data_IF_734509755233
#
_entry.id   IF_734509755233
#
_cell.length_a   1.000
_cell.length_b   1.000
_cell.length_c   1.000
_cell.angle_alpha   90.00
_cell.angle_beta   90.00
_cell.angle_gamma   90.00
#
_symmetry.space_group_name_H-M   'P 1'
#
loop_
_entity.id
_entity.type
_entity.pdbx_description
1 polymer ?
#
# COMPACT_ATOMS: atom_id res chain seq x y z
N UNK A 1 20.52 13.54 13.33
CA UNK A 1 21.17 13.51 14.93
C UNK A 1 19.71 14.75 15.74
N UNK A 2 19.57 15.22 15.17
CA UNK A 2 18.23 16.48 15.70
C UNK A 2 17.08 15.60 15.51
N UNK A 3 17.28 14.86 14.25
CA UNK A 3 15.91 13.85 13.63
C UNK A 3 15.69 12.77 15.61
N UNK A 4 16.37 11.97 15.27
CA UNK A 4 16.60 10.92 16.57
C UNK A 4 16.67 11.56 17.59
N UNK A 5 17.22 12.75 18.42
CA UNK A 5 16.75 12.96 19.42
C UNK A 5 15.32 13.53 19.65
N UNK A 6 14.63 14.12 18.40
CA UNK A 6 13.41 14.15 18.87
C UNK A 6 12.20 12.91 18.99
N UNK A 7 12.43 11.77 18.12
CA UNK A 7 11.82 10.26 18.50
C UNK A 7 12.44 10.07 19.61
N UNK A 8 13.51 10.23 20.33
CA UNK A 8 14.05 9.23 21.51
C UNK A 8 13.21 10.01 22.56
N UNK A 9 12.86 11.83 22.63
CA UNK A 9 11.95 12.14 24.21
C UNK A 9 10.62 11.94 23.23
N UNK A 10 9.95 11.49 22.56
CA UNK A 10 8.79 11.10 22.43
C UNK A 10 8.61 9.55 22.99
N UNK A 11 9.24 9.05 22.84
CA UNK A 11 9.23 7.23 23.53
C UNK A 11 8.54 7.20 25.04
N UNK A 12 8.92 8.32 25.88
CA UNK A 12 8.70 8.38 27.36
C UNK A 12 6.69 8.05 26.84
N UNK A 13 6.27 8.84 25.74
CA UNK A 13 5.10 9.31 25.69
C UNK A 13 4.46 8.81 25.16
N UNK A 14 5.40 7.25 24.11
CA UNK A 14 4.56 5.81 23.73
C UNK A 14 4.52 4.89 24.42
N UNK A 15 3.98 4.78 26.01
CA UNK A 15 4.01 3.42 26.95
C UNK A 15 2.55 4.00 27.33
N UNK A 16 2.09 2.98 27.77
CA UNK A 16 1.05 2.02 28.45
C UNK A 16 -0.28 2.33 27.54
N UNK A 17 0.02 2.42 26.39
CA UNK A 17 -1.31 2.46 25.13
C UNK A 17 -1.92 0.66 25.24
N UNK A 18 -3.39 0.55 25.23
CA UNK A 18 -3.70 -0.57 24.86
C UNK A 18 -3.91 -1.16 22.99
N UNK A 19 -3.51 -0.31 22.20
CA UNK A 19 -3.30 -0.48 21.27
C UNK A 19 -2.28 0.55 20.73
N UNK A 20 -1.30 -0.04 19.71
CA UNK A 20 -0.46 0.66 18.95
C UNK A 20 -1.00 0.10 17.39
N UNK A 21 -1.16 0.87 16.43
CA UNK A 21 -0.80 0.55 14.92
C UNK A 21 0.28 1.22 14.44
N UNK A 22 1.01 0.56 13.29
CA UNK A 22 1.95 1.13 12.66
C UNK A 22 1.45 1.17 11.11
N UNK A 23 1.76 2.19 11.09
CA UNK A 23 1.32 2.44 9.16
C UNK A 23 1.93 1.38 8.11
N UNK A 24 3.00 1.54 8.82
CA UNK A 24 3.98 0.43 7.45
C UNK A 24 5.15 -0.09 8.79
N UNK A 25 6.06 -1.15 8.41
CA UNK A 25 7.14 -1.49 9.20
C UNK A 25 8.11 -0.72 9.47
N UNK A 26 8.22 0.45 8.19
CA UNK A 26 9.15 1.28 8.30
C UNK A 26 8.89 2.53 9.00
N UNK A 27 8.22 2.82 10.17
CA UNK A 27 7.54 3.33 10.84
C UNK A 27 7.77 5.24 11.22
N UNK A 28 9.41 4.96 11.21
CA UNK A 28 9.88 5.96 11.51
C UNK A 28 11.09 6.38 10.26
N UNK A 29 10.63 7.02 9.03
CA UNK A 29 10.77 7.34 7.70
C UNK A 29 12.62 7.54 7.46
N UNK A 30 13.40 8.45 8.48
CA UNK A 30 14.09 8.98 8.70
C UNK A 30 15.09 8.48 9.54
N UNK A 31 14.96 6.95 10.00
CA UNK A 31 15.70 6.21 10.69
C UNK A 31 16.23 5.22 9.93
N UNK A 32 17.65 4.66 10.16
CA UNK A 32 17.93 3.52 10.19
C UNK A 32 16.61 2.43 9.82
N UNK A 33 16.99 1.76 9.01
CA UNK A 33 15.51 0.45 9.57
C UNK A 33 15.81 -0.38 11.08
N UNK A 34 17.43 -0.65 11.23
CA UNK A 34 17.70 -1.19 12.59
C UNK A 34 17.75 -0.57 13.54
N UNK A 35 17.68 0.93 13.62
CA UNK A 35 17.15 1.85 14.88
C UNK A 35 15.85 2.01 14.65
N UNK A 36 14.95 1.49 13.84
CA UNK A 36 13.21 1.31 13.89
C UNK A 36 13.53 -0.05 14.44
N UNK A 37 13.82 -1.35 14.17
CA UNK A 37 13.31 -2.13 14.38
C UNK A 37 13.49 -2.26 16.53
N UNK A 38 14.85 -1.95 16.72
CA UNK A 38 14.71 -0.92 18.43
C UNK A 38 13.78 -0.20 18.91
N UNK A 39 13.30 0.58 18.67
CA UNK A 39 12.24 1.38 18.74
C UNK A 39 10.83 0.83 18.73
N UNK A 40 10.52 -0.30 17.68
CA UNK A 40 9.65 -1.33 17.90
C UNK A 40 9.20 -1.98 18.79
N UNK A 41 10.76 -2.57 19.46
CA UNK A 41 10.93 -3.31 20.29
C UNK A 41 10.49 -2.97 21.80
N UNK A 42 11.20 -1.63 21.83
CA UNK A 42 10.71 -0.72 22.95
C UNK A 42 9.35 -0.46 22.98
N UNK A 43 8.64 -0.27 22.10
CA UNK A 43 7.02 0.32 22.07
C UNK A 43 6.38 -1.21 22.28
N UNK A 44 6.71 -2.74 21.96
CA UNK A 44 6.22 -3.92 22.23
C UNK A 44 6.37 -4.05 23.45
N UNK A 45 7.22 -4.19 24.34
CA UNK A 45 7.62 -4.24 25.28
C UNK A 45 6.55 -3.03 26.57
N UNK A 46 6.55 -1.98 26.43
CA UNK A 46 5.64 -0.96 27.23
C UNK A 46 4.18 -0.96 26.55
N UNK A 47 3.91 -1.72 25.95
CA UNK A 47 2.20 -1.54 25.33
C UNK A 47 1.25 -2.98 25.56
N UNK A 48 0.06 -2.64 25.28
CA UNK A 48 -0.60 -4.17 25.74
C UNK A 48 -0.70 -5.16 24.02
N UNK A 49 -0.37 -3.92 22.97
CA UNK A 49 -1.14 -4.93 21.82
C UNK A 49 -0.46 -4.14 20.61
N UNK A 50 0.37 -4.26 19.61
CA UNK A 50 0.62 -3.85 18.91
C UNK A 50 0.44 -4.73 17.13
N UNK A 51 -0.40 -3.69 16.26
CA UNK A 51 -0.63 -4.04 15.26
C UNK A 51 -0.40 -3.36 13.42
N UNK A 52 0.73 -4.28 12.83
CA UNK A 52 1.43 -3.77 11.46
C UNK A 52 -0.22 -3.30 10.46
N UNK A 53 0.08 -2.27 10.22
CA UNK A 53 -0.57 -1.98 8.95
C UNK A 53 0.54 -2.27 7.34
N UNK A 54 -0.60 -2.99 6.65
CA UNK A 54 0.44 -3.13 5.40
C UNK A 54 -0.45 -2.44 4.87
N UNK A 55 0.08 -0.82 4.57
CA UNK A 55 -0.29 -0.10 3.83
C UNK A 55 0.55 0.95 2.74
N UNK A 56 1.75 0.16 2.50
CA UNK A 56 2.59 0.71 1.92
C UNK A 56 4.02 -0.46 1.19
N UNK A 57 4.68 -0.25 0.34
CA UNK A 57 5.74 -1.12 0.16
C UNK A 57 6.28 -1.28 1.11
N UNK A 58 6.79 -2.86 0.85
CA UNK A 58 7.10 -3.17 2.12
C UNK A 58 7.96 -4.55 1.43
N UNK A 59 8.65 -5.75 2.53
CA UNK A 59 8.98 -6.76 2.04
C UNK A 59 8.31 -7.83 1.39
N UNK A 60 7.02 -8.25 2.10
CA UNK A 60 5.92 -9.34 1.49
C UNK A 60 5.36 -8.53 0.42
N UNK A 61 4.96 -7.63 0.26
CA UNK A 61 4.16 -6.98 -1.40
C UNK A 61 5.40 -7.00 -2.28
N UNK A 62 6.43 -6.55 -1.92
CA UNK A 62 7.22 -6.75 -2.92
C UNK A 62 8.14 -7.84 -3.61
N UNK A 63 8.45 -8.95 -2.20
CA UNK A 63 8.59 -10.46 -2.60
C UNK A 63 7.80 -10.88 -3.38
N UNK A 64 6.39 -10.33 -3.11
CA UNK A 64 4.78 -11.54 -3.78
C UNK A 64 5.28 -10.86 -5.29
N UNK A 65 5.56 -9.76 -5.69
CA UNK A 65 5.48 -8.99 -6.74
C UNK A 65 6.21 -9.42 -7.67
N UNK A 66 7.82 -9.56 -7.29
CA UNK A 66 8.78 -10.02 -7.92
C UNK A 66 8.82 -11.45 -8.11
N UNK A 67 9.21 -11.79 -7.04
CA UNK A 67 9.59 -13.15 -6.66
C UNK A 67 8.01 -14.95 -7.05
N UNK A 68 7.39 -13.80 -6.18
CA UNK A 68 6.11 -15.39 -6.35
C UNK A 68 5.34 -15.09 -7.64
N UNK A 69 4.87 -13.73 -7.68
CA UNK A 69 4.02 -13.03 -8.83
C UNK A 69 2.79 -13.76 -8.83
N UNK A 70 1.98 -13.68 -7.32
CA UNK A 70 0.67 -14.20 -7.23
C UNK A 70 -0.10 -13.87 -7.80
N UNK A 71 -0.80 -12.53 -8.28
CA UNK A 71 -1.40 -11.24 -8.42
C UNK A 71 -1.12 -11.31 -10.09
N UNK A 72 -2.61 -11.32 -10.91
CA UNK A 72 -2.57 -11.03 -12.13
C UNK A 72 -1.55 -9.93 -12.95
N UNK A 73 -1.71 -9.08 -11.60
CA UNK A 73 -0.82 -7.19 -12.67
C UNK A 73 -0.34 -6.87 -11.17
N UNK A 74 0.25 -6.13 -11.14
CA UNK A 74 1.20 -4.90 -10.26
C UNK A 74 1.78 -4.00 -10.72
N UNK A 75 2.63 -3.53 -9.74
CA UNK A 75 3.73 -2.34 -10.52
C UNK A 75 4.38 -2.85 -11.04
N UNK A 76 4.71 -3.83 -11.15
CA UNK A 76 5.97 -4.89 -11.85
C UNK A 76 5.96 -5.51 -13.00
N UNK A 77 4.45 -5.64 -13.51
CA UNK A 77 3.87 -6.76 -14.59
C UNK A 77 2.50 -6.18 -14.52
N UNK A 78 2.08 -6.26 -16.34
CA UNK A 78 1.03 -6.76 -16.35
C UNK A 78 0.62 -8.32 -16.89
N UNK A 79 -0.12 -9.08 -17.35
CA UNK A 79 -0.34 -10.24 -18.08
C UNK A 79 0.38 -10.33 -19.48
N UNK A 80 0.41 -8.89 -20.15
CA UNK A 80 1.26 -8.86 -21.28
C UNK A 80 2.44 -8.12 -21.35
N UNK A 81 3.15 -7.42 -20.59
CA UNK A 81 4.18 -7.06 -20.13
C UNK A 81 4.93 -6.67 -18.41
N UNK A 82 6.02 -6.81 -18.87
CA UNK A 82 6.90 -6.18 -17.73
C UNK A 82 7.21 -4.62 -17.51
N UNK A 83 6.88 -4.00 -16.23
CA UNK A 83 6.93 -2.42 -16.31
C UNK A 83 8.16 -2.27 -15.39
N UNK A 84 8.79 -1.60 -16.61
CA UNK A 84 10.88 -1.05 -15.85
C UNK A 84 10.35 0.64 -15.44
N UNK A 85 10.78 0.74 -14.33
CA UNK A 85 10.65 2.05 -13.52
C UNK A 85 11.51 1.89 -12.66
N UNK A 86 11.95 3.52 -12.26
CA UNK A 86 13.28 3.30 -11.43
C UNK A 86 12.81 3.48 -9.95
N UNK A 87 11.62 3.59 -9.69
CA UNK A 87 11.23 3.64 -8.38
C UNK A 87 10.66 2.20 -8.06
N UNK A 88 10.33 0.82 -9.24
CA UNK A 88 10.29 -0.54 -8.93
C UNK A 88 11.67 -1.05 -8.39
N UNK A 89 12.57 -0.73 -9.36
CA UNK A 89 14.10 -0.84 -8.93
C UNK A 89 14.71 -0.59 -8.08
N UNK A 90 14.14 0.98 -7.36
CA UNK A 90 14.83 1.34 -5.47
C UNK A 90 13.92 0.59 -5.17
N UNK A 91 12.35 0.15 -5.37
CA UNK A 91 11.71 -0.28 -3.72
C UNK A 91 12.49 -1.87 -4.09
N UNK A 92 12.78 -2.48 -4.69
CA UNK A 92 13.05 -3.85 -5.01
C UNK A 92 14.37 -4.06 -4.12
N UNK A 93 15.41 -3.08 -4.52
CA UNK A 93 16.67 -3.16 -3.71
C UNK A 93 16.68 -2.84 -2.47
N UNK A 94 15.92 -1.61 -1.81
CA UNK A 94 15.22 -1.55 -0.82
C UNK A 94 14.98 -2.51 0.64
N UNK A 95 13.82 -3.60 -0.05
CA UNK A 95 13.21 -4.03 0.76
C UNK A 95 13.28 -5.66 0.52
N UNK A 96 14.15 -5.82 -0.60
CA UNK A 96 14.92 -7.26 -0.58
C UNK A 96 16.54 -7.40 -0.47
N UNK A 97 17.11 -6.53 -0.76
CA UNK A 97 18.26 -6.52 -0.62
C UNK A 97 18.99 -5.42 0.47
N UNK A 98 18.52 -5.01 1.56
CA UNK A 98 18.96 -3.77 3.00
C UNK A 98 17.68 -5.04 3.91
N UNK A 99 18.34 -4.41 5.26
CA UNK A 99 17.80 -4.39 6.27
C UNK A 99 16.72 -4.43 6.54
N UNK A 100 15.95 -3.48 5.71
CA UNK A 100 14.14 -3.30 5.56
C UNK A 100 14.05 -4.78 5.93
N UNK A 101 14.17 -5.73 4.65
CA UNK A 101 13.80 -6.90 4.92
C UNK A 101 13.35 -7.74 6.47
N UNK A 102 14.42 -7.59 6.76
CA UNK A 102 14.98 -8.40 8.27
C UNK A 102 14.06 -7.44 9.07
N UNK A 103 14.17 -5.98 9.29
CA UNK A 103 13.14 -5.17 9.89
C UNK A 103 11.48 -5.38 10.13
N UNK A 104 11.08 -5.95 8.37
CA UNK A 104 9.62 -5.70 8.16
C UNK A 104 9.37 -7.60 8.90
N UNK A 105 10.53 -8.32 8.51
CA UNK A 105 9.97 -9.62 9.18
C UNK A 105 9.85 -9.65 10.31
N UNK A 106 11.09 -9.36 11.17
CA UNK A 106 10.60 -9.39 12.75
C UNK A 106 9.62 -8.88 13.28
N UNK A 107 9.25 -7.67 12.30
CA UNK A 107 7.60 -6.75 13.25
C UNK A 107 6.44 -7.62 12.60
N UNK A 108 6.82 -8.38 11.26
CA UNK A 108 4.97 -9.21 10.96
C UNK A 108 5.49 -10.41 11.98
N UNK A 109 6.55 -11.17 12.16
CA UNK A 109 6.86 -12.15 13.28
C UNK A 109 6.12 -11.89 14.52
N UNK A 110 6.34 -10.61 15.14
CA UNK A 110 6.43 -10.39 16.71
C UNK A 110 5.12 -9.27 16.88
N UNK A 111 4.50 -8.70 16.19
CA UNK A 111 3.58 -7.97 16.14
C UNK A 111 2.21 -8.87 16.44
N UNK A 112 1.06 -8.40 16.96
CA UNK A 112 -0.26 -9.28 17.59
C UNK A 112 -1.48 -9.64 16.15
N UNK A 113 -0.82 -8.62 15.30
CA UNK A 113 -2.04 -8.97 14.27
C UNK A 113 -1.25 -7.44 12.84
N UNK A 114 -2.27 -8.50 11.47
CA UNK A 114 -1.75 -7.53 10.94
C UNK A 114 -2.66 -7.11 9.90
N UNK A 115 -3.29 -5.72 9.83
CA UNK A 115 -3.99 -5.36 9.10
C UNK A 115 -3.95 -5.16 7.62
N UNK A 116 -4.24 -5.40 6.32
CA UNK A 116 -4.08 -5.58 5.20
C UNK A 116 -5.18 -4.48 4.89
N UNK A 117 -5.15 -3.76 3.98
CA UNK A 117 -5.94 -2.32 3.61
C UNK A 117 -6.42 -2.20 2.45
N UNK A 118 -5.84 -2.73 1.29
CA UNK A 118 -5.87 -3.69 -0.09
C UNK A 118 -5.62 -4.92 -0.24
N UNK A 119 -6.05 -5.59 -1.18
CA UNK A 119 -6.44 -7.15 -1.39
C UNK A 119 -4.66 -7.45 -2.01
N UNK A 120 -3.92 -6.71 -2.53
CA UNK A 120 -2.56 -7.18 -2.78
C UNK A 120 -1.61 -7.40 -1.34
N UNK A 121 -2.10 -6.61 -0.44
CA UNK A 121 -1.46 -6.99 0.68
C UNK A 121 -1.79 -7.67 1.27
N UNK A 122 -3.47 -8.08 1.29
CA UNK A 122 -4.14 -9.68 1.77
C UNK A 122 -2.99 -10.88 1.32
N UNK A 123 -2.94 -10.77 0.18
CA UNK A 123 -2.49 -11.99 -0.97
C UNK A 123 -0.90 -12.26 -0.63
N UNK A 124 -0.14 -11.03 -0.10
CA UNK A 124 1.31 -10.84 0.21
C UNK A 124 1.91 -11.50 1.51
N UNK A 125 0.67 -11.02 2.29
CA UNK A 125 0.83 -11.27 4.18
C UNK A 125 0.04 -12.88 4.46
N UNK A 126 -0.85 -12.96 4.25
CA UNK A 126 -1.69 -14.27 4.55
C UNK A 126 -1.40 -15.66 4.35
N UNK A 127 -0.30 -16.23 3.31
CA UNK A 127 0.36 -17.31 3.57
C UNK A 127 1.33 -17.47 4.69
N UNK A 128 2.14 -16.33 5.22
CA UNK A 128 2.94 -16.51 5.87
C UNK A 128 2.09 -16.24 7.48
N UNK A 129 1.07 -15.73 7.42
CA UNK A 129 0.29 -15.26 8.56
C UNK A 129 -0.85 -15.63 8.57
N UNK A 130 -1.69 -16.81 7.97
CA UNK A 130 -3.00 -16.61 8.26
C UNK A 130 -3.59 -16.58 9.47
N UNK A 131 -2.97 -16.42 10.56
CA UNK A 131 -4.24 -16.29 11.70
C UNK A 131 -4.20 -15.17 12.11
N UNK A 132 -3.19 -14.21 11.46
CA UNK A 132 -3.04 -12.76 12.40
C UNK A 132 -3.39 -12.01 10.99
N UNK A 133 -3.36 -12.31 9.60
CA UNK A 133 -3.73 -11.13 8.60
C UNK A 133 -5.30 -11.02 8.43
N UNK A 134 -5.68 -9.95 8.54
CA UNK A 134 -7.23 -9.42 8.45
C UNK A 134 -7.24 -8.16 7.62
N UNK A 135 -7.82 -8.43 6.64
CA UNK A 135 -8.05 -7.52 5.26
C UNK A 135 -9.64 -6.73 6.01
N UNK A 136 -8.71 -5.22 6.00
CA UNK A 136 -9.81 -4.07 6.46
C UNK A 136 -9.34 -3.62 5.60
N UNK A 137 -10.92 -3.17 4.74
CA UNK A 137 -10.42 -2.45 3.51
C UNK A 137 -10.47 -0.47 4.34
N UNK A 138 -9.62 0.21 3.45
CA UNK A 138 -9.84 1.58 3.66
C UNK A 138 -11.01 2.20 4.13
N UNK A 139 -11.71 2.97 5.12
CA UNK A 139 -12.97 3.48 6.01
C UNK A 139 -12.88 4.21 4.65
N UNK A 140 -14.40 4.66 4.40
CA UNK A 140 -14.38 5.76 3.04
C UNK A 140 -15.64 6.24 3.91
N UNK A 141 -16.10 7.35 4.45
CA UNK A 141 -17.39 8.25 5.36
C UNK A 141 -17.74 8.59 3.70
N UNK A 142 -19.25 7.85 3.62
CA UNK A 142 -20.31 8.10 2.73
C UNK A 142 -21.14 9.43 3.35
N UNK A 143 -21.01 10.85 2.97
CA UNK A 143 -21.91 11.54 3.40
C UNK A 143 -23.38 11.93 2.30
N UNK A 144 -23.52 10.85 1.81
CA UNK A 144 -25.05 10.73 0.79
C UNK A 144 -25.27 9.50 1.45
N UNK A 145 -26.63 9.58 1.84
CA UNK A 145 -27.35 8.27 1.67
C UNK A 145 -27.78 8.01 0.57
N UNK A 146 -27.91 6.50 0.15
CA UNK A 146 -27.81 5.90 -0.79
C UNK A 146 -29.38 6.26 -2.03
N UNK A 147 -30.62 7.22 -0.92
CA UNK A 147 -30.99 7.66 -2.03
C UNK A 147 -30.85 9.23 -2.29
N UNK A 148 -29.52 9.85 -1.93
CA UNK A 148 -29.52 10.87 -2.59
C UNK A 148 -28.16 10.55 -3.72
N UNK A 149 -28.11 9.11 -3.76
CA UNK A 149 -27.19 9.37 -4.99
C UNK A 149 -28.26 8.84 -6.48
N UNK A 150 -28.59 9.66 -6.88
CA UNK A 150 -29.34 9.54 -8.51
C UNK A 150 -28.07 9.54 -9.85
N UNK A 151 -28.01 8.33 -10.19
CA UNK A 151 -27.18 8.49 -10.61
C UNK A 151 -27.92 8.74 -12.56
N UNK A 152 -27.97 10.14 -12.97
CA UNK A 152 -29.01 10.55 -13.66
C UNK A 152 -28.40 9.42 -14.99
N UNK A 153 -29.92 9.43 -15.33
CA UNK A 153 -29.87 8.69 -16.85
C UNK A 153 -30.10 9.46 -17.93
N UNK A 154 -28.47 9.57 -18.25
CA UNK A 154 -28.16 10.83 -19.83
C UNK A 154 -28.89 9.85 -20.93
N UNK A 155 -30.10 9.51 -21.44
CA UNK A 155 -30.92 9.39 -22.73
C UNK A 155 -30.50 10.64 -23.35
N UNK A 156 -29.40 9.91 -24.64
CA UNK A 156 -29.01 10.94 -25.51
C UNK A 156 -27.53 12.11 -25.46
N UNK A 157 -27.23 12.18 -24.43
CA UNK A 157 -25.87 12.79 -23.64
C UNK A 157 -24.95 12.03 -24.50
N UNK A 158 -23.61 12.99 -24.55
CA UNK A 158 -22.20 12.26 -24.93
C UNK A 158 -22.10 11.73 -23.28
N UNK A 159 -21.07 10.61 -23.45
CA UNK A 159 -20.41 10.15 -22.39
C UNK A 159 -19.68 11.11 -22.01
N UNK A 160 -19.01 11.31 -21.01
CA UNK A 160 -18.03 12.21 -19.87
C UNK A 160 -17.00 11.26 -19.47
N UNK A 161 -16.11 11.35 -19.41
CA UNK A 161 -14.80 10.65 -18.66
C UNK A 161 -14.10 11.18 -17.87
N UNK A 162 -14.10 11.03 -16.99
CA UNK A 162 -12.95 12.07 -15.61
C UNK A 162 -11.59 10.42 -15.63
N UNK A 163 -10.63 11.23 -15.68
CA UNK A 163 -9.38 10.50 -15.81
C UNK A 163 -8.47 11.24 -14.87
N UNK A 164 -8.37 10.67 -13.42
CA UNK A 164 -7.07 11.38 -13.06
C UNK A 164 -5.70 10.65 -13.21
N UNK A 165 -4.42 11.72 -13.88
CA UNK A 165 -3.08 11.41 -14.34
C UNK A 165 -2.00 11.68 -13.29
N UNK A 166 -1.51 10.53 -12.63
CA UNK A 166 -0.78 10.90 -12.22
C UNK A 166 1.04 10.98 -12.87
N UNK A 167 1.22 12.43 -13.47
CA UNK A 167 2.23 12.52 -14.65
C UNK A 167 3.64 11.89 -14.14
N UNK A 168 4.04 11.35 -13.22
CA UNK A 168 5.27 11.18 -12.91
C UNK A 168 4.65 9.17 -12.75
N UNK A 169 3.90 9.20 -12.85
CA UNK A 169 3.61 7.77 -12.62
C UNK A 169 2.44 6.81 -13.78
N UNK A 170 3.03 7.11 -15.07
CA UNK A 170 1.61 7.00 -16.34
C UNK A 170 1.97 5.61 -16.90
N UNK A 171 3.16 4.98 -16.24
CA UNK A 171 3.18 3.43 -17.01
C UNK A 171 2.87 2.50 -15.53
N UNK A 172 3.02 3.32 -14.58
CA UNK A 172 3.09 2.70 -13.07
C UNK A 172 1.28 1.96 -13.17
N UNK A 173 0.58 3.26 -13.17
CA UNK A 173 -0.86 3.44 -13.11
C UNK A 173 -1.42 2.62 -13.99
N UNK A 174 -0.97 2.49 -15.42
CA UNK A 174 -1.93 1.86 -16.84
C UNK A 174 -2.42 2.96 -17.64
N UNK A 175 -2.02 4.70 -17.31
CA UNK A 175 -2.78 5.59 -17.92
C UNK A 175 -2.56 5.46 -19.48
N UNK A 176 -1.64 4.97 -19.85
CA UNK A 176 -1.34 4.24 -21.20
C UNK A 176 -2.47 3.60 -21.97
N UNK A 177 -2.75 2.72 -21.07
CA UNK A 177 -3.58 1.62 -21.24
C UNK A 177 -5.21 2.29 -21.57
N UNK A 178 -5.55 3.00 -20.36
CA UNK A 178 -6.82 3.87 -20.64
C UNK A 178 -7.39 5.04 -21.74
N UNK A 179 -5.85 5.58 -21.57
CA UNK A 179 -5.72 6.56 -23.13
C UNK A 179 -6.20 5.86 -24.39
N UNK A 180 -5.37 4.83 -24.72
CA UNK A 180 -5.39 3.85 -25.64
C UNK A 180 -7.21 3.43 -25.63
N UNK A 181 -7.61 2.74 -24.78
CA UNK A 181 -8.97 2.66 -24.53
C UNK A 181 -10.32 3.47 -24.66
N UNK A 182 -9.70 4.33 -24.62
CA UNK A 182 -10.99 5.74 -24.95
C UNK A 182 -11.26 6.07 -26.01
N UNK A 183 -9.32 6.29 -27.08
CA UNK A 183 -9.00 6.49 -28.38
C UNK A 183 -10.09 6.05 -29.09
N UNK A 184 -10.30 4.35 -28.60
CA UNK A 184 -10.63 3.86 -29.34
C UNK A 184 -12.07 3.65 -29.28
N UNK A 185 -12.81 3.96 -28.74
CA UNK A 185 -14.90 4.46 -28.18
C UNK A 185 -14.53 5.41 -28.74
N UNK A 186 -14.08 6.68 -28.79
CA UNK A 186 -14.15 7.96 -29.54
C UNK A 186 -14.40 7.08 -31.55
N UNK A 187 -13.11 6.75 -31.94
CA UNK A 187 -13.50 5.76 -33.06
C UNK A 187 -14.36 5.15 -33.46
N UNK A 188 -15.07 4.45 -32.39
CA UNK A 188 -15.86 3.35 -32.80
C UNK A 188 -17.06 3.61 -32.74
N UNK A 189 -17.46 4.70 -31.71
CA UNK A 189 -18.74 4.90 -31.29
C UNK A 189 -18.61 6.54 -31.14
N UNK A 190 -18.33 7.19 -32.48
CA UNK A 190 -18.08 8.75 -32.40
C UNK A 190 -19.56 9.41 -31.91
N UNK A 191 -20.81 9.01 -32.31
CA UNK A 191 -22.23 9.74 -31.61
C UNK A 191 -22.28 9.57 -30.30
N UNK A 192 -21.55 8.44 -29.54
CA UNK A 192 -21.82 8.56 -28.31
C UNK A 192 -20.34 9.26 -27.46
N UNK A 193 -19.43 9.54 -27.96
CA UNK A 193 -18.80 10.61 -27.39
C UNK A 193 -18.20 11.36 -27.35
#
# INVERSE_FOLDING_TARGET
>A
IAYLYKVLRLLPKLKGYDVIQLINPVHFIDLKAERGVRIYDYLRRHNKRIFLGAFGYDYYLVYDSVVRRTLRYCDWYTPTREVHHEWNTANEHDWLHTFKKEANKHIAETCDGIISGLYEYDVAYRPYFPEKTTFIPFPIELNQTEEEIQIPTRKGQKIRFFIGIQRHRTALKGTDIMLRALERIVTDYPEQA
#
